data_IF_959311851728
#
_entry.id   IF_959311851728
#
_cell.length_a   1.000
_cell.length_b   1.000
_cell.length_c   1.000
_cell.angle_alpha   90.00
_cell.angle_beta   90.00
_cell.angle_gamma   90.00
#
_symmetry.space_group_name_H-M   'P 1'
#
loop_
_entity.id
_entity.type
_entity.pdbx_description
1 polymer ?
#
# COMPACT_ATOMS: atom_id res chain seq x y z
N UNK A 1 22.06 12.56 52.15
CA UNK A 1 23.18 11.09 52.00
C UNK A 1 22.93 9.80 52.13
N UNK A 2 22.65 8.86 52.18
CA UNK A 2 23.21 8.10 50.82
C UNK A 2 22.15 7.31 50.40
N UNK A 3 21.62 6.61 49.35
CA UNK A 3 22.36 5.40 47.88
C UNK A 3 22.35 4.60 48.14
N UNK A 4 21.65 3.80 47.70
CA UNK A 4 21.66 2.34 47.02
C UNK A 4 20.72 1.16 47.22
N UNK A 5 20.26 0.50 46.03
CA UNK A 5 20.61 0.25 45.13
C UNK A 5 19.97 -1.03 43.97
N UNK A 6 19.33 -1.00 43.21
CA UNK A 6 19.51 -1.94 42.19
C UNK A 6 18.57 -3.13 42.46
N UNK A 7 17.81 -3.65 41.43
CA UNK A 7 17.51 -4.99 41.30
C UNK A 7 16.39 -5.18 40.03
N UNK A 8 16.91 -5.29 38.92
CA UNK A 8 15.86 -5.56 37.50
C UNK A 8 16.52 -6.80 37.44
N UNK A 9 15.98 -7.44 37.20
CA UNK A 9 16.09 -8.87 35.96
C UNK A 9 14.88 -9.91 35.75
N UNK A 10 14.38 -10.18 34.87
CA UNK A 10 14.19 -11.54 34.00
C UNK A 10 12.86 -11.59 33.56
N UNK A 11 12.96 -11.94 32.04
CA UNK A 11 11.75 -12.56 31.55
C UNK A 11 12.00 -12.70 29.87
N UNK A 12 12.96 -13.07 29.41
CA UNK A 12 13.31 -12.78 27.90
C UNK A 12 13.14 -14.09 27.40
N UNK A 13 12.91 -15.37 27.62
CA UNK A 13 13.26 -16.31 27.57
C UNK A 13 11.90 -17.23 27.05
N UNK A 14 10.54 -16.82 26.99
CA UNK A 14 9.72 -17.38 26.52
C UNK A 14 8.80 -17.69 25.05
N UNK A 15 9.37 -16.08 24.76
CA UNK A 15 8.38 -15.59 23.22
C UNK A 15 9.16 -16.25 22.30
N UNK A 16 10.25 -16.80 22.09
CA UNK A 16 11.10 -17.43 21.05
C UNK A 16 10.22 -18.68 20.66
N UNK A 17 9.80 -19.78 21.39
CA UNK A 17 9.82 -21.44 21.37
C UNK A 17 8.28 -21.11 20.46
N UNK A 18 7.68 -20.34 21.21
CA UNK A 18 6.05 -20.40 20.73
C UNK A 18 5.88 -19.67 19.01
N UNK A 19 6.55 -18.42 18.49
CA UNK A 19 7.07 -17.76 17.31
C UNK A 19 7.73 -19.42 16.50
N UNK A 20 8.59 -19.73 16.82
CA UNK A 20 9.57 -20.94 16.03
C UNK A 20 8.11 -22.46 15.59
N UNK A 21 7.72 -22.96 16.47
CA UNK A 21 6.25 -23.68 16.55
C UNK A 21 5.69 -23.26 15.80
N UNK A 22 4.89 -21.94 15.51
CA UNK A 22 3.91 -21.43 14.68
C UNK A 22 4.34 -21.31 13.54
N UNK A 23 5.75 -20.71 13.32
CA UNK A 23 6.35 -20.72 12.23
C UNK A 23 6.12 -22.68 11.02
N UNK A 24 6.39 -23.57 12.02
CA UNK A 24 6.39 -25.02 11.32
C UNK A 24 4.92 -25.69 11.14
N UNK A 25 4.02 -24.75 11.96
CA UNK A 25 2.75 -25.35 11.37
C UNK A 25 1.83 -24.44 10.35
N UNK A 26 2.39 -23.06 10.22
CA UNK A 26 1.59 -22.30 8.71
C UNK A 26 3.29 -22.94 7.33
N UNK A 27 3.91 -23.57 7.73
CA UNK A 27 4.38 -24.25 6.37
C UNK A 27 3.92 -25.12 6.52
N UNK A 28 3.59 -26.08 6.92
CA UNK A 28 2.55 -27.21 6.92
C UNK A 28 1.22 -26.94 6.10
N UNK A 29 0.74 -26.11 6.73
CA UNK A 29 -0.92 -25.49 6.06
C UNK A 29 -0.58 -25.15 4.98
N UNK A 30 0.83 -24.12 4.22
CA UNK A 30 1.24 -23.93 2.80
C UNK A 30 1.65 -25.24 1.97
N UNK A 31 1.80 -26.35 2.58
CA UNK A 31 2.81 -27.57 1.85
C UNK A 31 1.23 -28.56 1.88
N UNK A 32 0.44 -28.22 2.49
CA UNK A 32 -1.11 -29.49 2.46
C UNK A 32 -1.94 -28.45 1.41
N UNK A 33 -1.46 -27.61 1.29
CA UNK A 33 -2.42 -27.24 -0.50
C UNK A 33 -2.70 -28.12 -0.90
N UNK A 34 -4.00 -28.93 -1.06
CA UNK A 34 -4.51 -30.04 -2.10
C UNK A 34 -4.23 -29.67 -3.31
N UNK A 35 -3.96 -30.76 -4.35
CA UNK A 35 -3.77 -30.67 -5.77
C UNK A 35 -5.57 -30.83 -6.63
N UNK A 36 -5.80 -30.03 -7.57
CA UNK A 36 -6.11 -29.06 -8.20
C UNK A 36 -7.17 -28.33 -8.43
N UNK A 37 -7.68 -27.15 -7.63
CA UNK A 37 -9.27 -26.77 -7.44
C UNK A 37 -9.97 -26.21 -9.45
N UNK A 38 -10.74 -25.89 -9.06
CA UNK A 38 -10.98 -25.23 -10.73
C UNK A 38 -9.83 -24.42 -11.36
N UNK A 39 -9.79 -24.43 -12.16
CA UNK A 39 -8.46 -23.78 -13.04
C UNK A 39 -8.36 -22.14 -12.66
N UNK A 40 -7.69 -21.60 -12.04
CA UNK A 40 -8.04 -20.25 -11.52
C UNK A 40 -6.96 -19.62 -12.62
N UNK A 41 -7.55 -18.30 -13.67
CA UNK A 41 -7.34 -17.40 -14.64
C UNK A 41 -6.58 -16.65 -13.72
N UNK A 42 -5.36 -16.39 -14.44
CA UNK A 42 -4.69 -15.05 -13.97
C UNK A 42 -5.41 -13.63 -14.59
N UNK A 43 -5.54 -12.81 -14.67
CA UNK A 43 -6.10 -11.73 -14.74
C UNK A 43 -5.31 -10.60 -14.33
N UNK A 44 -4.81 -9.74 -15.57
CA UNK A 44 -4.23 -8.07 -15.65
C UNK A 44 -5.20 -7.62 -16.23
N UNK A 45 -4.80 -6.03 -15.86
CA UNK A 45 -5.53 -5.27 -16.84
C UNK A 45 -5.60 -4.72 -18.11
N UNK A 46 -4.50 -5.32 -18.58
CA UNK A 46 -4.58 -4.98 -19.81
C UNK A 46 -4.17 -3.84 -20.48
N UNK A 47 -3.86 -3.42 -21.91
CA UNK A 47 -3.52 -1.37 -22.09
C UNK A 47 -4.63 -0.96 -21.51
N UNK A 48 -3.79 0.29 -21.55
CA UNK A 48 -5.04 1.58 -21.12
C UNK A 48 -5.12 1.86 -22.26
N UNK A 49 -6.24 2.08 -22.05
CA UNK A 49 -7.31 2.79 -23.22
C UNK A 49 -7.72 3.89 -23.59
N UNK A 50 -8.51 4.64 -22.24
CA UNK A 50 -9.01 5.95 -22.01
C UNK A 50 -9.02 6.34 -20.28
N UNK A 51 -8.93 7.47 -20.37
CA UNK A 51 -9.25 8.48 -19.26
C UNK A 51 -10.25 9.55 -19.35
N UNK A 52 -11.42 9.40 -17.83
CA UNK A 52 -12.24 9.89 -17.01
C UNK A 52 -11.87 10.97 -16.36
N UNK A 53 -11.66 11.74 -16.92
CA UNK A 53 -11.06 13.04 -15.85
C UNK A 53 -12.34 13.44 -14.96
N UNK A 54 -11.51 13.49 -13.00
CA UNK A 54 -12.64 13.85 -12.18
C UNK A 54 -12.04 14.70 -11.07
N UNK A 55 -12.59 14.96 -9.84
CA UNK A 55 -11.80 15.64 -9.00
C UNK A 55 -10.79 15.22 -8.32
N UNK A 56 -9.39 15.54 -8.56
CA UNK A 56 -8.15 14.82 -7.70
C UNK A 56 -7.58 14.05 -8.43
N UNK A 57 -8.00 13.73 -9.84
CA UNK A 57 -7.49 12.68 -11.06
C UNK A 57 -8.68 11.86 -11.50
N UNK A 58 -9.07 10.96 -11.36
CA UNK A 58 -9.82 10.16 -12.06
C UNK A 58 -9.50 8.46 -12.34
N UNK A 59 -10.87 7.93 -13.36
CA UNK A 59 -10.92 6.90 -13.89
C UNK A 59 -9.87 6.64 -14.68
N UNK A 60 -9.03 5.95 -15.03
CA UNK A 60 -8.56 5.50 -16.48
C UNK A 60 -8.49 3.75 -16.69
N UNK A 61 -9.15 3.63 -18.18
CA UNK A 61 -9.95 2.02 -18.01
C UNK A 61 -8.74 1.60 -19.04
N UNK A 62 -8.80 0.53 -18.45
CA UNK A 62 -8.01 -0.86 -19.43
C UNK A 62 -8.56 -1.54 -19.80
N UNK A 63 -8.05 -2.21 -20.43
CA UNK A 63 -8.82 -3.55 -21.31
C UNK A 63 -10.25 -4.85 -20.67
N UNK A 64 -9.55 -4.80 -19.08
CA UNK A 64 -10.36 -6.05 -18.15
C UNK A 64 -10.43 -5.14 -16.74
N UNK A 65 -9.67 -3.59 -16.96
CA UNK A 65 -10.22 -3.29 -15.37
C UNK A 65 -9.89 -1.68 -15.61
N UNK A 66 -10.93 -1.46 -14.40
CA UNK A 66 -10.74 0.22 -14.21
C UNK A 66 -9.69 0.79 -13.40
N UNK A 67 -8.79 1.83 -13.33
CA UNK A 67 -8.11 2.13 -12.62
C UNK A 67 -8.37 3.09 -12.09
N UNK A 68 -9.13 3.48 -10.55
CA UNK A 68 -9.37 5.13 -10.12
C UNK A 68 -7.56 5.55 -9.53
N UNK A 69 -7.94 6.33 -9.28
CA UNK A 69 -6.45 7.43 -8.94
C UNK A 69 -6.96 8.94 -8.35
N UNK A 70 -6.67 9.20 -7.13
CA UNK A 70 -7.75 10.06 -6.60
C UNK A 70 -6.47 10.67 -5.47
N UNK A 71 -5.70 12.14 -5.68
CA UNK A 71 -5.12 12.76 -4.89
C UNK A 71 -5.96 13.55 -4.03
N UNK A 72 -6.32 13.07 -2.72
CA UNK A 72 -6.57 14.18 -1.71
C UNK A 72 -6.21 15.72 -1.43
N UNK A 73 -6.89 16.29 -1.08
CA UNK A 73 -6.33 17.61 -0.16
C UNK A 73 -5.10 17.04 0.93
N UNK A 74 -3.88 17.73 1.14
CA UNK A 74 -2.28 17.41 1.37
C UNK A 74 -2.16 16.34 0.85
N UNK A 75 -2.35 15.99 -0.42
CA UNK A 75 -1.58 15.24 -1.11
C UNK A 75 -1.41 13.76 -1.12
N UNK A 76 -2.21 13.17 -0.27
CA UNK A 76 -2.49 11.87 0.01
C UNK A 76 -2.87 11.37 -1.42
N UNK A 77 -2.75 9.97 -1.91
CA UNK A 77 -3.23 9.24 -3.36
C UNK A 77 -3.57 8.09 -2.58
N UNK A 78 -4.96 8.13 -3.47
CA UNK A 78 -5.76 6.74 -3.44
C UNK A 78 -5.56 5.92 -4.73
N UNK A 79 -5.27 4.67 -4.73
CA UNK A 79 -5.24 3.89 -5.93
C UNK A 79 -5.88 2.70 -5.43
N UNK A 80 -7.33 2.85 -6.75
CA UNK A 80 -8.25 1.27 -6.32
C UNK A 80 -8.17 1.33 -8.00
N UNK A 81 -8.21 -1.01 -7.80
CA UNK A 81 -8.65 -1.06 -9.20
C UNK A 81 -9.92 -1.58 -8.70
N UNK A 82 -10.61 -1.49 -9.81
CA UNK A 82 -12.14 -2.26 -10.47
C UNK A 82 -12.90 -0.99 -9.33
N UNK A 83 -14.16 -1.59 -8.55
CA UNK A 83 -15.25 -1.12 -7.57
C UNK A 83 -14.43 -0.18 -5.91
N UNK A 84 -13.00 -0.52 -6.21
CA UNK A 84 -12.81 0.05 -5.51
C UNK A 84 -13.01 1.51 -5.23
N UNK A 85 -13.49 2.16 -4.07
CA UNK A 85 -13.98 3.61 -3.55
C UNK A 85 -12.77 4.08 -2.58
N UNK A 86 -12.61 5.22 -2.60
CA UNK A 86 -11.68 6.07 -1.63
C UNK A 86 -12.72 6.49 -0.36
N UNK A 87 -14.25 6.34 -0.42
CA UNK A 87 -14.90 6.32 0.38
C UNK A 87 -15.28 4.98 1.12
N UNK A 88 -14.24 3.97 0.74
CA UNK A 88 -14.01 2.57 1.71
C UNK A 88 -13.12 2.35 2.49
N UNK A 89 -12.73 3.15 3.71
CA UNK A 89 -12.11 2.78 4.65
C UNK A 89 -13.53 1.72 5.00
N UNK A 90 -12.75 0.97 5.73
CA UNK A 90 -12.80 -0.63 6.29
C UNK A 90 -14.38 -0.65 6.42
N UNK A 91 -15.42 -1.42 6.43
CA UNK A 91 -16.47 -1.07 7.54
C UNK A 91 -16.18 -2.03 8.66
N UNK A 92 -16.72 -1.48 10.22
CA UNK A 92 -16.50 -1.52 10.96
C UNK A 92 -17.27 -2.42 11.46
N UNK A 93 -17.19 -3.83 11.95
CA UNK A 93 -17.88 -4.90 12.44
C UNK A 93 -18.13 -4.65 13.88
N UNK A 94 -19.58 -3.53 14.00
CA UNK A 94 -20.32 -3.28 14.90
C UNK A 94 -19.77 -1.81 15.88
N UNK A 95 -21.30 -1.16 16.13
CA UNK A 95 -20.83 -0.05 16.66
C UNK A 95 -20.35 1.27 17.15
N UNK A 96 -20.53 2.16 16.35
CA UNK A 96 -19.71 3.54 17.13
C UNK A 96 -19.54 4.06 15.81
N UNK A 97 -20.91 4.86 15.17
CA UNK A 97 -20.50 6.26 14.31
C UNK A 97 -19.35 7.35 14.29
N UNK A 98 -18.55 7.11 14.19
CA UNK A 98 -17.55 8.25 13.94
C UNK A 98 -16.63 8.11 13.44
N UNK A 99 -16.63 8.14 12.10
CA UNK A 99 -15.94 7.78 10.82
C UNK A 99 -15.00 8.85 10.53
N UNK A 100 -13.85 8.50 10.35
CA UNK A 100 -12.51 9.36 9.84
C UNK A 100 -13.25 9.28 8.51
N UNK A 101 -13.67 10.83 8.00
CA UNK A 101 -14.00 11.12 6.32
C UNK A 101 -13.21 10.68 5.97
N UNK A 102 -13.08 10.52 4.35
CA UNK A 102 -12.22 10.27 3.09
C UNK A 102 -11.93 12.01 2.69
N UNK A 103 -10.47 12.41 2.78
CA UNK A 103 -10.24 14.11 2.09
C UNK A 103 -10.60 14.27 1.61
N UNK A 104 -11.21 15.03 0.93
CA UNK A 104 -11.74 16.20 -0.28
C UNK A 104 -10.99 15.78 -1.17
N UNK A 105 -11.15 15.16 -2.55
CA UNK A 105 -10.35 15.78 -3.92
C UNK A 105 -9.46 17.22 -3.77
N UNK A 106 -7.85 17.04 -4.01
CA UNK A 106 -7.69 18.01 -4.71
C UNK A 106 -7.97 18.65 -5.83
N UNK A 107 -8.81 19.83 -5.84
CA UNK A 107 -9.75 20.19 -6.97
C UNK A 107 -8.53 21.01 -8.18
N UNK A 108 -7.57 21.10 -7.07
CA UNK A 108 -5.97 21.49 -8.23
C UNK A 108 -5.46 20.34 -8.95
N UNK A 109 -5.65 19.30 -8.77
CA UNK A 109 -5.00 18.23 -9.35
C UNK A 109 -5.88 17.58 -10.22
N UNK A 110 -5.19 18.03 -11.59
CA UNK A 110 -5.99 17.37 -13.43
C UNK A 110 -5.45 15.94 -13.42
N UNK A 111 -6.51 15.05 -14.31
CA UNK A 111 -5.89 14.36 -14.87
C UNK A 111 -5.57 14.27 -16.44
N UNK A 112 -4.29 13.99 -16.89
CA UNK A 112 -4.35 14.42 -18.60
C UNK A 112 -3.09 13.62 -19.50
N UNK A 113 -2.85 13.88 -20.23
CA UNK A 113 -2.32 12.64 -21.18
C UNK A 113 -1.13 12.52 -20.78
N UNK A 114 0.25 11.74 -20.84
CA UNK A 114 1.13 11.73 -20.44
C UNK A 114 2.20 11.49 -22.00
N UNK A 115 3.32 12.53 -22.06
CA UNK A 115 4.13 12.53 -23.52
C UNK A 115 5.07 11.21 -23.69
N UNK A 116 5.08 10.60 -22.37
CA UNK A 116 5.34 9.21 -22.55
C UNK A 116 4.08 8.56 -23.08
N UNK A 117 3.17 8.21 -23.25
CA UNK A 117 1.63 7.68 -23.42
C UNK A 117 1.17 6.90 -22.21
N UNK A 118 -0.34 6.65 -22.11
CA UNK A 118 -0.55 6.94 -20.82
C UNK A 118 -1.38 7.81 -20.15
N UNK A 119 -1.28 8.07 -18.56
CA UNK A 119 -1.89 9.65 -18.52
C UNK A 119 -1.05 9.52 -17.13
N UNK A 120 -1.33 10.92 -16.57
CA UNK A 120 -1.01 11.45 -15.33
C UNK A 120 -2.01 12.29 -14.65
N UNK A 121 -1.42 12.17 -13.18
CA UNK A 121 -2.32 13.32 -12.48
C UNK A 121 -1.19 13.96 -12.12
N UNK A 122 -1.57 15.90 -12.48
CA UNK A 122 -0.37 16.59 -12.35
C UNK A 122 -1.29 17.28 -10.82
N UNK A 123 -0.44 17.50 -9.56
CA UNK A 123 -1.31 17.91 -8.62
C UNK A 123 0.16 18.88 -8.26
N UNK A 124 0.10 20.26 -7.30
CA UNK A 124 1.41 20.57 -6.60
C UNK A 124 1.96 19.92 -5.47
N UNK A 125 1.59 18.74 -5.22
CA UNK A 125 1.92 18.15 -4.46
C UNK A 125 2.87 16.82 -4.32
N UNK A 126 1.82 15.57 -5.74
CA UNK A 126 2.85 14.69 -6.35
C UNK A 126 2.33 14.61 -7.84
N UNK A 127 3.49 14.13 -8.71
CA UNK A 127 2.78 13.37 -9.73
C UNK A 127 2.73 12.01 -9.65
N UNK A 128 1.63 11.46 -10.42
CA UNK A 128 1.10 10.51 -9.98
C UNK A 128 0.93 10.12 -11.96
N UNK A 129 1.79 8.84 -12.44
CA UNK A 129 1.78 8.28 -13.63
C UNK A 129 1.24 7.03 -13.68
N UNK A 130 0.08 6.98 -14.87
CA UNK A 130 -0.09 5.57 -15.26
C UNK A 130 0.23 5.26 -16.48
N UNK A 131 1.22 4.18 -16.79
CA UNK A 131 1.71 3.85 -18.33
C UNK A 131 0.70 3.03 -18.35
N UNK A 132 1.36 2.90 -19.97
CA UNK A 132 0.30 2.19 -20.94
C UNK A 132 -0.21 0.86 -20.37
N UNK A 133 0.53 0.33 -19.65
CA UNK A 133 0.40 -1.27 -19.29
C UNK A 133 -0.47 -1.33 -17.61
N UNK A 134 -1.13 -0.26 -17.49
CA UNK A 134 -1.52 0.16 -16.01
C UNK A 134 -0.25 -0.24 -14.83
N UNK A 135 0.81 0.36 -15.25
CA UNK A 135 1.62 0.26 -13.96
C UNK A 135 1.55 1.92 -13.19
N UNK A 136 1.40 2.13 -11.90
CA UNK A 136 1.57 3.23 -11.00
C UNK A 136 2.89 3.91 -10.81
N UNK A 137 3.28 4.84 -11.03
CA UNK A 137 4.42 5.72 -10.38
C UNK A 137 4.15 6.85 -9.58
N UNK A 138 4.26 7.07 -8.72
CA UNK A 138 4.66 8.29 -7.52
C UNK A 138 5.39 8.76 -7.68
N UNK A 139 5.66 9.94 -8.19
CA UNK A 139 6.69 11.21 -7.81
C UNK A 139 6.82 12.33 -7.01
N UNK A 140 8.08 12.68 -6.62
CA UNK A 140 7.80 14.43 -5.65
C UNK A 140 7.27 15.20 -7.17
N UNK A 141 6.91 16.48 -6.59
CA UNK A 141 6.65 17.48 -7.65
C UNK A 141 7.96 17.85 -8.38
N UNK A 142 9.01 17.79 -7.90
CA UNK A 142 10.48 18.04 -8.96
C UNK A 142 10.90 17.01 -9.52
N UNK A 143 9.72 15.42 -9.48
CA UNK A 143 9.83 14.81 -10.93
C UNK A 143 10.75 13.04 -10.19
N UNK A 144 11.00 12.96 -9.25
CA UNK A 144 11.92 11.99 -8.89
C UNK A 144 11.18 10.94 -8.39
N UNK A 145 11.44 9.96 -8.74
CA UNK A 145 10.62 8.51 -8.35
C UNK A 145 10.50 8.15 -6.79
N UNK A 146 9.53 8.22 -6.31
CA UNK A 146 8.79 7.55 -4.82
C UNK A 146 8.86 6.36 -5.33
N UNK A 147 7.83 5.88 -6.03
CA UNK A 147 7.34 4.65 -6.02
C UNK A 147 6.89 4.30 -7.10
N UNK A 148 6.91 2.55 -7.59
CA UNK A 148 6.44 2.20 -9.08
C UNK A 148 5.65 0.93 -9.13
N UNK A 149 4.46 1.08 -8.95
CA UNK A 149 3.85 -0.28 -8.81
C UNK A 149 3.89 -1.05 -10.15
N UNK A 150 3.91 -2.00 -10.44
CA UNK A 150 3.12 -2.84 -11.45
C UNK A 150 1.55 -3.23 -11.64
N UNK A 151 1.13 -2.87 -12.62
CA UNK A 151 0.16 -3.84 -12.70
C UNK A 151 -0.49 -4.97 -11.67
N UNK A 152 -1.49 -5.00 -10.82
CA UNK A 152 -1.99 -6.25 -10.21
C UNK A 152 -2.37 -7.20 -10.78
N UNK A 153 -2.01 -8.57 -10.22
CA UNK A 153 -2.45 -9.90 -10.84
C UNK A 153 -3.50 -11.07 -9.94
N UNK A 154 -4.49 -10.91 -10.66
CA UNK A 154 -5.61 -11.84 -9.83
C UNK A 154 -5.56 -13.16 -10.26
N UNK A 155 -6.05 -14.05 -9.08
CA UNK A 155 -6.11 -15.56 -9.79
C UNK A 155 -7.68 -15.55 -9.33
N UNK A 156 -8.81 -15.61 -10.09
CA UNK A 156 -9.96 -15.77 -10.28
C UNK A 156 -10.32 -17.15 -11.02
N UNK A 157 -11.42 -17.59 -10.24
CA UNK A 157 -12.52 -18.66 -10.54
C UNK A 157 -12.90 -18.17 -12.00
N UNK A 158 -13.78 -17.02 -12.10
CA UNK A 158 -14.05 -16.19 -13.19
C UNK A 158 -13.71 -15.10 -13.02
N UNK A 159 -13.96 -14.34 -13.97
CA UNK A 159 -13.52 -12.99 -14.27
C UNK A 159 -14.13 -11.86 -13.36
N UNK A 160 -13.73 -11.07 -12.30
CA UNK A 160 -14.68 -10.02 -11.59
C UNK A 160 -15.03 -10.98 -10.24
N UNK A 161 -15.10 -11.84 -9.84
CA UNK A 161 -15.11 -12.72 -8.77
C UNK A 161 -14.04 -12.40 -7.63
N UNK A 162 -13.01 -11.49 -7.19
CA UNK A 162 -12.59 -10.89 -6.58
C UNK A 162 -11.51 -11.61 -5.93
N UNK A 163 -11.22 -12.70 -6.25
CA UNK A 163 -10.20 -13.51 -6.18
C UNK A 163 -8.66 -13.02 -5.60
N UNK A 164 -7.90 -14.16 -5.21
CA UNK A 164 -6.57 -13.53 -4.39
C UNK A 164 -5.71 -13.12 -5.49
N UNK A 165 -5.50 -11.73 -5.04
CA UNK A 165 -4.34 -10.94 -6.12
C UNK A 165 -2.76 -10.75 -5.23
N UNK A 166 -1.88 -10.47 -6.19
CA UNK A 166 -0.22 -9.97 -6.07
C UNK A 166 -0.39 -8.54 -6.71
N UNK A 167 0.88 -7.67 -6.26
CA UNK A 167 1.05 -6.19 -6.72
C UNK A 167 2.73 -6.65 -6.27
N UNK A 168 3.54 -6.23 -7.56
CA UNK A 168 4.82 -5.87 -7.12
C UNK A 168 4.84 -4.64 -7.35
N UNK A 169 6.05 -3.51 -5.97
CA UNK A 169 6.14 -1.98 -6.14
C UNK A 169 7.89 -1.67 -6.44
N UNK A 170 8.34 -1.22 -6.86
CA UNK A 170 9.58 -0.39 -6.50
C UNK A 170 9.98 0.75 -5.99
N UNK A 171 10.78 0.69 -5.17
CA UNK A 171 11.11 2.14 -4.85
C UNK A 171 12.74 2.13 -5.30
N UNK A 172 13.61 3.03 -4.83
CA UNK A 172 15.02 3.58 -5.01
C UNK A 172 16.06 2.60 -4.55
N UNK A 173 17.32 2.67 -4.54
CA UNK A 173 17.73 1.98 -4.52
C UNK A 173 18.31 2.20 -2.90
N UNK A 174 18.18 3.03 -2.54
CA UNK A 174 18.64 3.58 -1.53
C UNK A 174 17.58 3.66 -0.09
N UNK A 175 16.23 3.01 -0.41
CA UNK A 175 15.24 3.06 0.33
C UNK A 175 15.43 1.75 1.30
N UNK A 176 15.19 2.46 2.31
CA UNK A 176 14.01 0.91 3.87
C UNK A 176 13.39 0.92 3.53
N UNK A 177 12.92 -0.30 4.52
CA UNK A 177 11.86 -0.68 4.69
C UNK A 177 11.59 -0.88 5.69
N UNK A 178 10.15 -0.19 6.26
CA UNK A 178 9.83 -0.63 7.79
C UNK A 178 8.22 -0.96 7.79
N UNK A 179 7.91 -2.14 8.07
CA UNK A 179 6.61 -2.38 8.48
C UNK A 179 6.10 -2.41 9.76
N UNK A 180 5.26 -1.28 9.76
CA UNK A 180 4.59 -1.05 11.37
C UNK A 180 3.47 -2.13 11.62
N UNK A 181 3.51 -3.23 10.83
CA UNK A 181 2.48 -4.08 10.82
C UNK A 181 2.45 -5.18 12.45
N UNK A 182 2.81 -4.52 13.79
CA UNK A 182 3.29 -5.25 14.40
C UNK A 182 2.91 -3.96 15.78
N UNK A 183 2.27 -2.80 15.67
CA UNK A 183 1.85 -1.59 16.31
C UNK A 183 0.62 -1.08 16.00
N UNK A 184 -0.18 -0.26 16.84
CA UNK A 184 -1.97 -0.38 16.50
C UNK A 184 -2.10 0.93 15.64
N UNK A 185 -1.41 1.11 14.87
CA UNK A 185 -2.20 1.51 12.80
C UNK A 185 -3.20 0.94 12.68
N UNK A 186 -3.77 -0.61 12.93
CA UNK A 186 -5.14 -1.43 12.81
C UNK A 186 -5.50 -1.06 14.46
N UNK A 187 -7.12 -0.40 13.94
CA UNK A 187 -7.71 -0.25 15.22
C UNK A 187 -8.14 -1.85 15.39
N UNK A 188 -8.44 -2.18 16.60
CA UNK A 188 -9.27 -3.20 17.34
C UNK A 188 -8.96 -4.92 16.34
N UNK A 189 -7.66 -5.69 16.57
CA UNK A 189 -7.44 -6.89 15.59
C UNK A 189 -7.55 -7.17 14.70
N UNK A 190 -7.63 -6.37 13.74
CA UNK A 190 -7.24 -6.34 12.31
C UNK A 190 -6.15 -5.70 11.69
N UNK A 191 -4.76 -6.51 11.32
CA UNK A 191 -3.71 -5.94 10.81
C UNK A 191 -4.01 -5.47 9.53
N UNK A 192 -4.16 -4.33 9.04
CA UNK A 192 -4.13 -4.43 7.75
C UNK A 192 -2.30 -4.16 7.05
N UNK A 193 -2.16 -4.45 5.54
CA UNK A 193 -1.03 -4.20 5.52
C UNK A 193 -0.30 -3.11 5.12
N UNK A 194 0.79 -2.57 5.68
CA UNK A 194 1.29 -1.50 5.92
C UNK A 194 2.77 -1.51 5.32
N UNK A 195 3.26 -0.36 4.98
CA UNK A 195 4.26 -0.25 4.97
C UNK A 195 5.11 0.78 4.83
N UNK A 196 5.78 1.51 5.86
CA UNK A 196 6.72 2.93 5.45
C UNK A 196 8.00 2.67 4.93
N UNK A 197 8.56 3.84 3.85
CA UNK A 197 9.63 3.57 2.89
C UNK A 197 10.17 4.86 2.97
N UNK A 198 11.45 4.97 3.55
CA UNK A 198 12.42 6.04 3.77
C UNK A 198 13.45 5.99 2.84
N UNK A 199 13.48 6.90 1.95
CA UNK A 199 14.76 7.17 0.96
C UNK A 199 15.64 8.58 0.76
N UNK A 200 16.03 8.69 0.05
CA UNK A 200 16.70 10.29 -0.24
C UNK A 200 16.15 11.02 -0.87
N UNK A 201 14.77 10.35 -1.93
CA UNK A 201 13.79 11.05 -2.19
C UNK A 201 12.63 11.60 -1.36
N UNK A 202 12.77 11.01 -0.36
CA UNK A 202 11.57 11.33 0.83
C UNK A 202 10.90 9.87 1.24
N UNK A 203 9.96 10.04 1.98
CA UNK A 203 9.43 9.00 3.15
C UNK A 203 7.79 9.08 2.45
N UNK A 204 7.41 7.63 2.31
CA UNK A 204 5.92 7.59 2.09
C UNK A 204 5.34 6.60 2.89
N UNK A 205 4.29 6.30 3.16
CA UNK A 205 3.27 5.31 3.94
C UNK A 205 2.51 5.04 3.17
N UNK A 206 2.56 3.70 2.97
CA UNK A 206 1.54 2.40 1.94
C UNK A 206 0.53 1.88 2.67
N UNK A 207 -1.04 2.06 3.19
CA UNK A 207 -1.61 1.08 3.55
C UNK A 207 -2.68 0.95 3.09
N UNK A 208 -2.97 -0.57 3.00
CA UNK A 208 -3.62 -1.33 2.10
C UNK A 208 -4.84 -1.48 2.68
N UNK A 209 -6.22 -0.98 2.44
CA UNK A 209 -7.51 -0.74 2.47
C UNK A 209 -8.19 -1.76 1.63
N UNK A 210 -7.90 -3.31 2.45
CA UNK A 210 -8.74 -4.28 2.06
C UNK A 210 -8.82 -4.94 3.27
N UNK A 211 -10.25 -5.92 3.55
CA UNK A 211 -10.27 -6.44 4.35
C UNK A 211 -10.01 -7.98 4.13
N UNK A 212 -9.01 -8.06 3.23
CA UNK A 212 -8.58 -9.45 2.88
C UNK A 212 -7.23 -9.67 4.03
N UNK A 213 -7.44 -10.91 4.57
CA UNK A 213 -5.96 -11.48 4.88
C UNK A 213 -4.55 -11.18 3.83
N UNK A 214 -4.01 -10.48 4.42
CA UNK A 214 -2.49 -10.09 3.75
C UNK A 214 -1.32 -10.38 4.16
N UNK A 215 -0.34 -9.67 3.31
CA UNK A 215 1.36 -9.88 4.02
C UNK A 215 2.61 -9.21 2.50
N UNK A 216 3.16 -8.50 3.28
CA UNK A 216 4.49 -7.98 2.52
C UNK A 216 5.83 -8.73 2.55
N UNK A 217 6.19 -8.80 1.37
CA UNK A 217 7.34 -9.24 1.40
C UNK A 217 8.32 -7.77 1.20
N UNK A 218 9.82 -7.65 1.51
CA UNK A 218 10.34 -6.54 1.36
C UNK A 218 11.88 -7.21 0.73
N UNK A 219 12.40 -6.94 -0.27
CA UNK A 219 13.95 -6.94 -0.59
C UNK A 219 14.45 -5.37 -0.73
N UNK A 220 15.50 -5.07 0.04
CA UNK A 220 16.13 -3.70 0.13
C UNK A 220 16.89 -3.56 -1.37
N UNK A 221 17.23 -2.35 -1.76
CA UNK A 221 17.88 -2.08 -2.66
C UNK A 221 19.41 -2.01 -2.45
N UNK A 222 19.87 -1.92 -3.40
CA UNK A 222 21.17 -1.64 -3.23
C UNK A 222 21.64 -0.54 -4.50
N UNK A 223 22.16 0.51 -3.55
CA UNK A 223 23.16 1.44 -4.62
C UNK A 223 23.99 1.10 -4.83
N UNK A 224 24.30 1.69 -6.31
CA UNK A 224 25.05 1.25 -7.27
C UNK A 224 26.33 2.27 -6.53
N UNK A 225 27.91 1.51 -7.08
CA UNK A 225 29.33 2.18 -6.46
C UNK A 225 29.47 3.07 -7.71
N UNK A 226 29.11 3.94 -8.15
CA UNK A 226 29.73 4.83 -9.49
C UNK A 226 28.97 4.20 -10.56
N UNK A 227 29.98 3.21 -10.77
CA UNK A 227 29.73 2.72 -12.49
C UNK A 227 28.81 1.54 -12.39
N UNK A 228 28.51 0.41 -10.94
CA UNK A 228 27.26 0.05 -11.25
C UNK A 228 25.65 0.79 -10.86
N UNK A 229 24.98 -0.25 -11.83
CA UNK A 229 23.49 -0.47 -11.99
C UNK A 229 22.95 0.17 -10.42
N UNK A 230 22.06 0.77 -10.08
CA UNK A 230 21.20 0.73 -8.99
C UNK A 230 20.45 -0.23 -9.49
N UNK A 231 20.31 -1.08 -7.96
CA UNK A 231 19.22 -1.96 -7.97
C UNK A 231 18.20 -1.58 -6.98
N UNK A 232 16.74 -1.64 -7.43
CA UNK A 232 15.60 -0.87 -6.95
C UNK A 232 15.27 -2.03 -5.51
N UNK A 233 15.04 -1.39 -4.05
CA UNK A 233 13.79 -2.07 -3.25
C UNK A 233 12.79 -2.54 -4.07
N UNK A 234 12.49 -3.70 -3.30
CA UNK A 234 11.16 -4.13 -3.95
C UNK A 234 10.45 -4.59 -2.58
N UNK A 235 8.86 -4.59 -2.92
CA UNK A 235 7.98 -4.97 -2.10
C UNK A 235 7.45 -5.90 -2.70
N UNK A 236 6.73 -6.91 -2.60
CA UNK A 236 5.77 -8.10 -3.02
C UNK A 236 4.27 -8.14 -1.98
N UNK A 237 3.52 -7.31 -2.34
CA UNK A 237 2.30 -7.55 -1.80
C UNK A 237 1.10 -8.83 -1.99
N UNK A 238 0.38 -9.70 -1.10
CA UNK A 238 -0.14 -10.46 -1.09
C UNK A 238 -1.29 -10.26 -0.55
N UNK A 239 -3.00 -10.48 -0.97
CA UNK A 239 -4.05 -10.41 -0.63
C UNK A 239 -4.40 -11.90 -0.92
N UNK A 240 -5.56 -12.08 -0.35
CA UNK A 240 -6.77 -13.55 -0.09
C UNK A 240 -7.85 -13.14 -0.91
N UNK A 241 -7.80 -11.77 -0.84
CA UNK A 241 -9.23 -11.01 -1.71
C UNK A 241 -9.19 -9.88 -1.59
N UNK A 242 -10.47 -9.49 -2.47
CA UNK A 242 -11.09 -7.57 -2.29
C UNK A 242 -10.35 -7.60 -3.40
N UNK A 243 -10.63 -6.12 -3.73
CA UNK A 243 -10.19 -5.39 -5.04
C UNK A 243 -8.49 -4.67 -4.37
N UNK A 244 -7.95 -4.51 -5.38
CA UNK A 244 -6.68 -3.96 -4.78
C UNK A 244 -6.60 -2.21 -4.81
N UNK A 245 -7.01 -1.93 -3.61
CA UNK A 245 -6.93 -0.90 -2.76
C UNK A 245 -5.75 -0.16 -1.83
N UNK A 246 -5.52 0.82 -1.99
CA UNK A 246 -4.31 1.25 -1.24
C UNK A 246 -4.48 2.93 -1.10
N UNK A 247 -3.89 3.42 -0.14
CA UNK A 247 -3.85 5.09 0.29
C UNK A 247 -2.23 4.97 0.33
N UNK A 248 -1.82 6.29 -0.88
CA UNK A 248 0.08 6.24 -0.50
C UNK A 248 0.12 7.71 0.41
N UNK A 249 0.64 7.82 1.73
CA UNK A 249 0.38 9.37 2.32
C UNK A 249 2.32 9.68 1.99
N UNK A 250 2.50 10.76 1.73
CA UNK A 250 4.09 11.05 1.62
C UNK A 250 4.19 12.64 2.52
N UNK A 251 5.51 12.60 2.50
CA UNK A 251 6.43 13.45 3.56
C UNK A 251 6.74 13.23 4.72
N UNK A 252 6.72 13.75 5.82
CA UNK A 252 7.60 13.28 6.91
C UNK A 252 6.71 12.25 8.14
N UNK A 253 7.66 11.22 8.52
CA UNK A 253 6.82 10.07 8.98
C UNK A 253 5.55 10.41 9.84
N UNK A 254 5.96 11.57 10.84
CA UNK A 254 4.80 11.95 11.83
C UNK A 254 3.52 12.41 10.90
N UNK A 255 3.55 12.64 9.64
CA UNK A 255 2.95 13.41 8.89
C UNK A 255 2.05 12.38 7.99
N UNK A 256 2.53 12.02 7.96
CA UNK A 256 2.07 10.36 7.13
C UNK A 256 1.33 9.48 7.93
N UNK A 257 1.99 9.27 9.19
CA UNK A 257 0.84 8.77 10.19
C UNK A 257 -0.39 9.63 10.86
N UNK A 258 0.11 10.98 11.43
CA UNK A 258 -0.83 11.81 11.53
C UNK A 258 -2.27 11.54 10.33
N UNK A 259 -1.72 11.72 8.74
CA UNK A 259 -3.05 11.79 8.01
C UNK A 259 -3.42 11.03 7.88
N UNK A 260 -3.11 9.06 8.38
CA UNK A 260 -3.63 7.99 8.24
C UNK A 260 -4.46 7.85 9.38
N UNK A 261 -3.92 8.28 10.35
CA UNK A 261 -5.04 8.41 11.74
C UNK A 261 -6.34 9.02 11.66
N UNK A 262 -6.39 10.02 10.91
CA UNK A 262 -7.35 11.32 10.91
C UNK A 262 -8.09 10.37 9.00
N UNK A 263 -7.58 9.52 8.75
CA UNK A 263 -8.28 8.87 7.47
C UNK A 263 -9.29 7.61 8.14
N UNK A 264 -8.67 6.99 9.18
CA UNK A 264 -9.22 6.13 9.83
C UNK A 264 -10.37 6.28 10.85
N UNK A 265 -10.03 7.68 11.05
CA UNK A 265 -10.92 7.97 12.67
C UNK A 265 -10.60 7.15 13.81
N UNK A 266 -9.25 7.10 13.87
CA UNK A 266 -8.44 7.05 15.35
C UNK A 266 -8.66 8.14 15.92
N UNK A 267 -9.30 8.40 16.80
CA UNK A 267 -9.08 9.83 18.60
C UNK A 267 -7.44 9.60 18.05
N UNK A 268 -6.86 11.65 18.19
CA UNK A 268 -5.75 11.30 18.62
C UNK A 268 -5.50 11.43 20.12
N UNK A 269 -6.42 10.29 21.06
CA UNK A 269 -6.10 10.82 22.41
C UNK A 269 -4.77 11.47 23.03
N UNK A 270 -5.44 12.66 23.10
CA UNK A 270 -4.52 13.50 23.19
C UNK A 270 -4.64 14.80 24.04
N UNK A 271 -4.44 14.11 25.32
CA UNK A 271 -4.21 14.79 26.81
C UNK A 271 -5.55 14.83 27.87
#
# INVERSE_FOLDING_TARGET
MDAGGLGWSAGRVGAGRAVVAWWRTRRAALATARAPGPTLRVRAPGAVLTAEPGPGGGLVHCERSVLRVVVAQGGAVFVGWDAAGPDQPEPRDGAGAGGGACPPPDTRATLEPDTAGGWRVVSQRVLVTVGREGSVRLRTPGGVLLRHDTPPRWWEPEPGAGGPWRQRSRVRADARFLDPGGSPLGTEGRRVPAQLVVSGAGTHLVVHSSGAEGGLRFREGVPGDGSAHDRPGRCDVRMSAGPVAYWVLMGPVERAVREWVGLTGGEADGR
#
